data_IF_645797172025
#
_entry.id   IF_645797172025
#
_cell.length_a   1.000
_cell.length_b   1.000
_cell.length_c   1.000
_cell.angle_alpha   90.00
_cell.angle_beta   90.00
_cell.angle_gamma   90.00
#
_symmetry.space_group_name_H-M   'P 1'
#
loop_
_entity.id
_entity.type
_entity.pdbx_description
1 polymer ?
#
# COMPACT_ATOMS: atom_id res chain seq x y z
N UNK A 1 22.37 11.74 -14.49
CA UNK A 1 21.20 11.50 -14.10
C UNK A 1 20.14 11.80 -14.77
N UNK A 2 20.61 12.16 -15.89
CA UNK A 2 19.31 12.27 -17.14
C UNK A 2 18.93 11.05 -18.07
N UNK A 3 20.44 10.28 -17.50
CA UNK A 3 19.99 9.12 -18.28
C UNK A 3 19.85 7.50 -17.46
N UNK A 4 19.31 8.14 -16.34
CA UNK A 4 19.03 6.89 -15.57
C UNK A 4 18.02 6.50 -15.68
N UNK A 5 17.47 4.97 -16.08
CA UNK A 5 15.83 4.45 -16.71
C UNK A 5 15.27 3.92 -15.85
N UNK A 6 15.75 4.32 -14.50
CA UNK A 6 15.02 3.66 -12.93
C UNK A 6 15.37 2.00 -12.59
N UNK A 7 15.19 1.79 -12.12
CA UNK A 7 14.91 0.20 -11.16
C UNK A 7 13.73 0.00 -11.29
N UNK A 8 13.84 -1.72 -12.00
CA UNK A 8 12.61 -2.26 -12.11
C UNK A 8 11.54 -2.29 -10.83
N UNK A 9 10.25 -2.10 -10.63
CA UNK A 9 9.87 -2.49 -9.40
C UNK A 9 9.95 -1.37 -8.72
N UNK A 10 11.00 -0.30 -8.71
CA UNK A 10 10.49 1.27 -8.15
C UNK A 10 10.15 2.32 -8.77
N UNK A 11 8.86 2.56 -8.34
CA UNK A 11 8.04 3.37 -9.49
C UNK A 11 7.53 2.95 -10.86
N UNK A 12 7.61 2.15 -10.92
CA UNK A 12 8.22 1.30 -12.54
C UNK A 12 6.39 1.58 -13.39
N UNK A 13 6.08 2.35 -13.68
CA UNK A 13 5.16 2.48 -14.79
C UNK A 13 4.98 1.53 -15.79
N UNK A 14 3.36 0.93 -15.51
CA UNK A 14 3.23 -0.37 -16.75
C UNK A 14 2.25 0.24 -17.54
N UNK A 15 1.60 0.82 -16.92
CA UNK A 15 0.68 1.60 -17.87
C UNK A 15 1.08 3.43 -17.71
N UNK A 16 0.70 4.24 -18.58
CA UNK A 16 0.93 5.64 -18.60
C UNK A 16 -0.21 6.28 -19.89
N UNK A 17 -1.53 5.97 -19.66
CA UNK A 17 -2.38 6.80 -20.13
C UNK A 17 -3.47 7.97 -19.79
N UNK A 18 -3.76 8.88 -20.18
CA UNK A 18 -4.53 10.16 -19.74
C UNK A 18 -5.65 9.13 -18.58
N UNK A 19 -6.15 8.12 -19.24
CA UNK A 19 -7.26 7.90 -18.57
C UNK A 19 -7.24 6.45 -17.71
N UNK A 20 -5.91 6.08 -17.51
CA UNK A 20 -5.46 4.72 -16.88
C UNK A 20 -3.73 4.81 -16.41
N UNK A 21 -3.61 4.74 -15.22
CA UNK A 21 -2.16 4.80 -14.84
C UNK A 21 -1.97 3.71 -14.01
N UNK A 22 -1.09 2.74 -14.51
CA UNK A 22 -0.92 1.42 -13.52
C UNK A 22 0.98 1.66 -13.23
N UNK A 23 1.21 2.00 -11.69
CA UNK A 23 2.31 1.97 -11.23
C UNK A 23 3.31 0.59 -10.51
N UNK A 24 3.69 -0.03 -10.66
CA UNK A 24 4.61 -1.01 -9.56
C UNK A 24 5.73 -0.83 -9.21
N UNK A 25 5.40 -0.75 -7.52
CA UNK A 25 6.54 -0.71 -6.13
C UNK A 25 7.00 -2.02 -6.03
N UNK A 26 7.77 -1.78 -5.39
CA UNK A 26 8.51 -2.70 -4.33
C UNK A 26 8.35 -2.50 -2.65
N UNK A 27 8.11 -1.17 -2.75
CA UNK A 27 7.13 -1.39 -1.47
C UNK A 27 6.41 -2.31 -0.16
N UNK A 28 7.47 -2.19 0.90
CA UNK A 28 6.74 -3.57 1.92
C UNK A 28 6.76 -2.86 3.22
N UNK A 29 7.28 -2.11 3.33
CA UNK A 29 7.80 -0.72 4.60
C UNK A 29 6.53 0.19 4.62
N UNK A 30 6.43 0.30 5.81
CA UNK A 30 5.12 1.66 5.94
C UNK A 30 5.99 2.57 5.54
N UNK A 31 7.11 3.28 5.98
CA UNK A 31 7.54 4.44 5.49
C UNK A 31 8.19 4.58 3.96
N UNK A 32 8.10 3.32 3.43
CA UNK A 32 8.32 3.06 1.49
C UNK A 32 6.83 3.30 0.97
N UNK A 33 5.62 2.89 1.38
CA UNK A 33 4.10 3.21 1.54
C UNK A 33 3.96 4.44 1.36
N UNK A 34 4.23 5.43 2.20
CA UNK A 34 3.89 6.50 2.21
C UNK A 34 4.87 7.05 1.42
N UNK A 35 6.15 7.03 0.73
CA UNK A 35 6.49 7.97 -0.28
C UNK A 35 6.18 7.25 -1.26
N UNK A 36 5.79 6.09 -1.91
CA UNK A 36 4.97 6.04 -3.10
C UNK A 36 3.45 6.81 -2.70
N UNK A 37 2.62 7.08 -2.15
CA UNK A 37 1.75 7.74 -1.60
C UNK A 37 1.62 9.07 -2.11
N UNK A 38 2.76 9.75 -1.41
CA UNK A 38 3.02 11.40 -1.84
C UNK A 38 3.32 11.43 -3.36
N UNK A 39 4.13 10.91 -4.00
CA UNK A 39 4.54 10.61 -5.29
C UNK A 39 4.05 10.79 -6.07
N UNK A 40 2.92 9.61 -5.82
CA UNK A 40 1.50 9.66 -6.66
C UNK A 40 0.75 10.44 -6.42
N UNK A 41 0.09 11.43 -5.23
CA UNK A 41 -0.90 12.58 -5.21
C UNK A 41 0.06 13.66 -5.63
N UNK A 42 1.11 13.77 -5.62
CA UNK A 42 1.78 14.43 -6.42
C UNK A 42 1.84 14.49 -7.79
N UNK A 43 2.41 13.79 -8.78
CA UNK A 43 1.77 13.69 -9.75
C UNK A 43 0.52 13.73 -10.44
N UNK A 44 -0.38 13.29 -10.10
CA UNK A 44 -2.06 13.29 -9.92
C UNK A 44 -3.01 14.02 -9.30
N UNK A 45 -2.71 15.18 -8.83
CA UNK A 45 -3.50 15.65 -8.08
C UNK A 45 -5.11 15.86 -8.05
N UNK A 46 -6.15 15.47 -6.87
CA UNK A 46 -7.31 15.50 -6.89
C UNK A 46 -8.02 14.27 -7.84
N UNK A 47 -6.56 12.93 -8.49
CA UNK A 47 -7.16 11.96 -9.12
C UNK A 47 -7.36 10.73 -7.86
N UNK A 48 -8.53 9.98 -7.87
CA UNK A 48 -8.45 9.00 -6.94
C UNK A 48 -7.22 8.04 -7.18
N UNK A 49 -6.73 7.16 -5.85
CA UNK A 49 -5.62 6.70 -6.01
C UNK A 49 -5.95 5.33 -5.07
N UNK A 50 -5.96 4.05 -6.02
CA UNK A 50 -6.57 2.85 -5.65
C UNK A 50 -5.10 1.97 -5.39
N UNK A 51 -4.88 1.52 -4.20
CA UNK A 51 -3.42 0.42 -3.60
C UNK A 51 -4.04 -0.84 -4.10
N UNK A 52 -3.36 -1.61 -4.79
CA UNK A 52 -2.87 -2.57 -4.39
C UNK A 52 -2.31 -3.60 -4.10
N UNK A 53 -2.35 -3.75 -2.95
CA UNK A 53 -0.83 -4.07 -1.48
C UNK A 53 -1.16 -5.23 -1.57
N UNK A 54 -0.06 -6.49 -0.96
CA UNK A 54 0.22 -7.54 -0.49
C UNK A 54 1.43 -7.31 0.39
N UNK A 55 1.07 -7.57 1.47
CA UNK A 55 2.19 -8.15 2.69
C UNK A 55 3.02 -9.14 2.25
N UNK A 56 4.29 -8.51 2.61
CA UNK A 56 4.93 -9.75 2.76
C UNK A 56 6.32 -10.27 3.96
N UNK A 57 5.87 -11.54 4.58
CA UNK A 57 6.27 -12.24 5.75
C UNK A 57 4.98 -12.33 6.36
N UNK A 58 4.55 -13.11 7.50
CA UNK A 58 4.18 -13.07 8.54
C UNK A 58 4.36 -12.17 9.75
N UNK A 59 6.05 -11.77 10.12
CA UNK A 59 6.68 -11.32 11.21
C UNK A 59 6.22 -9.95 10.62
N UNK A 60 6.68 -9.42 9.64
CA UNK A 60 6.90 -7.96 8.79
C UNK A 60 5.39 -7.78 9.42
N UNK A 61 4.57 -8.31 8.97
CA UNK A 61 2.98 -8.06 8.84
C UNK A 61 2.61 -7.58 10.32
N UNK A 62 2.89 -8.67 11.16
CA UNK A 62 3.00 -8.28 12.95
C UNK A 62 3.31 -7.16 13.35
N UNK A 63 4.76 -6.98 13.03
CA UNK A 63 5.76 -5.96 13.81
C UNK A 63 4.99 -4.45 12.90
N UNK A 64 4.46 -4.59 12.04
CA UNK A 64 4.36 -3.18 11.19
C UNK A 64 2.64 -2.89 10.76
N UNK A 65 1.53 -3.68 11.82
CA UNK A 65 0.25 -3.70 11.34
C UNK A 65 0.10 -2.43 11.27
N UNK A 66 0.19 -1.44 11.97
CA UNK A 66 -0.46 -0.15 13.03
C UNK A 66 0.36 0.70 11.67
N UNK A 67 1.59 0.63 11.78
CA UNK A 67 1.97 1.39 10.45
C UNK A 67 1.14 1.07 9.45
N UNK A 68 1.34 -0.27 9.10
CA UNK A 68 0.67 -0.43 7.18
C UNK A 68 -0.88 -0.01 7.41
N UNK A 69 -1.80 0.30 8.12
CA UNK A 69 -3.17 0.64 8.81
C UNK A 69 -3.09 2.29 8.20
N UNK A 70 -2.03 2.87 8.80
CA UNK A 70 -1.96 4.53 8.87
C UNK A 70 -1.37 4.89 7.42
N UNK A 71 -0.42 4.03 7.11
CA UNK A 71 0.47 4.02 5.45
C UNK A 71 -0.66 4.02 4.71
N UNK A 72 -1.34 2.95 4.67
CA UNK A 72 -2.39 2.28 3.65
C UNK A 72 -3.92 3.18 4.14
N UNK A 73 -4.48 3.87 4.92
CA UNK A 73 -5.36 4.79 5.07
C UNK A 73 -5.37 5.94 3.92
N UNK A 74 -4.35 6.32 3.80
CA UNK A 74 -4.09 7.53 2.91
C UNK A 74 -4.58 7.56 1.58
N UNK A 75 -4.89 6.00 0.90
CA UNK A 75 -5.13 5.97 -0.12
C UNK A 75 -6.67 5.79 -0.29
N UNK A 76 -7.16 6.54 -1.79
CA UNK A 76 -8.69 6.57 -1.01
C UNK A 76 -9.21 5.07 -1.10
N UNK A 77 -8.72 4.24 -1.83
CA UNK A 77 -9.29 2.92 -1.92
C UNK A 77 -8.30 1.91 -2.03
N UNK A 78 -8.28 0.62 -1.21
CA UNK A 78 -7.37 -0.05 -0.91
C UNK A 78 -7.90 -1.87 -1.73
N UNK A 79 -6.78 -2.27 -2.35
CA UNK A 79 -7.33 -3.46 -2.78
C UNK A 79 -6.19 -4.71 -1.69
N UNK A 80 -6.42 -5.36 -0.77
CA UNK A 80 -5.61 -5.80 0.46
C UNK A 80 -5.39 -7.66 -0.31
N UNK A 81 -4.67 -8.34 -0.80
CA UNK A 81 -4.20 -9.16 -0.88
C UNK A 81 -4.00 -10.03 0.33
N UNK A 82 -3.74 -11.74 0.52
CA UNK A 82 -3.15 -12.91 1.30
C UNK A 82 -1.79 -11.99 1.25
N UNK A 83 -1.30 -12.45 2.86
CA UNK A 83 0.30 -12.28 2.93
C UNK A 83 1.31 -12.99 2.41
N UNK A 84 1.41 -12.79 1.61
CA UNK A 84 2.71 -13.80 0.59
C UNK A 84 4.09 -14.23 1.59
N UNK A 85 4.05 -15.25 2.11
CA UNK A 85 4.58 -15.84 3.12
C UNK A 85 6.22 -15.59 2.87
N UNK A 86 6.73 -15.53 1.57
CA UNK A 86 7.65 -16.42 1.41
C UNK A 86 8.52 -17.71 1.54
N UNK A 87 8.74 -17.44 3.16
CA UNK A 87 9.61 -18.99 3.84
C UNK A 87 9.21 -19.39 4.79
N UNK A 88 8.38 -18.23 5.53
CA UNK A 88 7.52 -18.56 6.96
C UNK A 88 6.20 -19.54 6.40
N UNK A 89 6.26 -19.58 7.60
CA UNK A 89 4.61 -20.97 8.00
C UNK A 89 3.75 -19.59 8.44
N UNK A 90 2.17 -19.75 8.47
CA UNK A 90 1.81 -18.90 8.83
C UNK A 90 1.77 -19.00 10.29
N UNK A 91 1.27 -18.16 11.00
CA UNK A 91 1.45 -17.60 12.41
C UNK A 91 0.09 -17.58 12.97
N UNK A 92 -0.18 -18.34 13.97
CA UNK A 92 -1.72 -17.81 14.41
C UNK A 92 -1.78 -16.51 15.52
N UNK A 93 -3.15 -16.00 15.10
CA UNK A 93 -3.57 -14.83 15.02
C UNK A 93 -2.73 -13.61 14.29
N UNK A 94 -2.00 -14.40 13.21
CA UNK A 94 -1.31 -13.12 12.39
C UNK A 94 -2.00 -13.61 10.91
N UNK A 95 -3.36 -13.81 11.05
CA UNK A 95 -4.37 -14.05 9.81
C UNK A 95 -4.58 -12.37 9.20
N UNK A 96 -3.74 -12.20 8.67
CA UNK A 96 -3.66 -11.00 7.91
C UNK A 96 -4.64 -11.03 6.49
N UNK A 97 -5.35 -11.88 5.99
CA UNK A 97 -6.44 -11.84 5.24
C UNK A 97 -6.78 -9.87 4.79
N UNK A 98 -7.83 -10.02 3.51
CA UNK A 98 -8.26 -8.67 3.30
C UNK A 98 -8.87 -8.32 4.76
N UNK A 99 -9.81 -9.35 5.45
CA UNK A 99 -10.74 -8.63 6.55
C UNK A 99 -10.15 -7.33 7.89
N UNK A 100 -8.88 -7.91 7.90
CA UNK A 100 -8.16 -7.69 9.55
C UNK A 100 -7.85 -5.73 8.92
N UNK A 101 -6.35 -5.68 8.06
CA UNK A 101 -6.08 -3.79 7.81
C UNK A 101 -7.48 -3.72 7.67
N UNK A 102 -7.89 -4.15 6.36
CA UNK A 102 -8.98 -4.24 5.86
C UNK A 102 -9.97 -3.52 6.24
N UNK A 103 -10.75 -3.75 7.91
CA UNK A 103 -11.18 -3.00 8.84
C UNK A 103 -10.84 -2.22 9.72
N UNK A 104 -9.51 -2.11 10.08
CA UNK A 104 -8.91 -0.86 10.97
C UNK A 104 -8.58 -0.03 9.88
N UNK A 105 -8.50 0.07 8.52
CA UNK A 105 -8.58 1.14 7.58
C UNK A 105 -9.60 1.66 7.55
N UNK A 106 -10.96 0.84 7.49
CA UNK A 106 -12.48 1.87 7.06
C UNK A 106 -12.21 2.25 8.79
N UNK A 107 -11.98 1.86 10.09
CA UNK A 107 -12.22 2.49 10.92
C UNK A 107 -11.45 3.63 10.98
N UNK A 108 -10.18 3.82 10.84
CA UNK A 108 -9.15 5.17 10.64
C UNK A 108 -10.16 6.10 9.86
N UNK A 109 -10.35 5.68 8.75
CA UNK A 109 -11.17 6.47 7.60
C UNK A 109 -12.85 7.21 8.29
N UNK A 110 -13.13 6.02 8.84
CA UNK A 110 -14.55 7.11 9.64
C UNK A 110 -14.33 7.73 11.14
N UNK A 111 -13.04 7.08 11.46
CA UNK A 111 -12.66 8.66 12.69
C UNK A 111 -11.93 9.39 11.84
N UNK A 112 -11.63 9.60 11.23
CA UNK A 112 -10.67 11.23 10.18
C UNK A 112 -11.75 11.47 9.87
N UNK A 113 -13.18 11.07 8.98
CA UNK A 113 -14.27 11.89 9.18
C UNK A 113 -15.21 12.43 9.67
N UNK A 114 -14.97 11.98 10.83
CA UNK A 114 -16.15 12.56 12.05
C UNK A 114 -15.15 13.68 12.64
N UNK A 115 -14.55 13.69 12.55
CA UNK A 115 -13.41 14.88 13.09
C UNK A 115 -13.53 15.81 12.14
N UNK A 116 -13.92 15.78 11.07
CA UNK A 116 -13.98 17.56 10.28
C UNK A 116 -15.27 18.02 9.93
#
# INVERSE_FOLDING_TARGET
>A
LASFKGVRRRFSFQIREEKLVYIDDYAHHPTEINAVHQAVRELYPGKKIIAAFQPHLFSRTKDFVDGFAESLSQFDEILLLEIYPARELPMEGVTIGAGDIGELVKDLKKALHEKN
#
